data_IF_383327959330
#
_entry.id   IF_383327959330
#
_cell.length_a   1.000
_cell.length_b   1.000
_cell.length_c   1.000
_cell.angle_alpha   90.00
_cell.angle_beta   90.00
_cell.angle_gamma   90.00
#
_symmetry.space_group_name_H-M   'P 1'
#
loop_
_entity.id
_entity.type
_entity.pdbx_description
1 polymer ?
#
# COMPACT_ATOMS: atom_id res chain seq x y z
N UNK A 1 -33.58 -3.88 53.32
CA UNK A 1 -33.29 -4.56 52.42
C UNK A 1 -33.03 -4.09 51.06
N UNK A 2 -31.58 -3.62 50.71
CA UNK A 2 -31.25 -2.89 49.56
C UNK A 2 -30.51 -3.93 48.27
N UNK A 3 -31.95 -3.78 47.02
CA UNK A 3 -31.73 -5.10 46.11
C UNK A 3 -30.16 -4.52 45.06
N UNK A 4 -29.14 -5.13 45.35
CA UNK A 4 -28.08 -5.12 44.59
C UNK A 4 -27.92 -5.05 43.03
N UNK A 5 -28.59 -3.87 42.23
CA UNK A 5 -29.09 -4.48 41.29
C UNK A 5 -27.32 -4.27 40.60
N UNK A 6 -27.46 -5.96 40.25
CA UNK A 6 -25.90 -5.95 39.40
C UNK A 6 -26.59 -6.11 38.20
N UNK A 7 -26.14 -4.94 36.88
CA UNK A 7 -25.95 -4.98 36.14
C UNK A 7 -25.49 -5.76 35.16
N UNK A 8 -25.39 -7.13 34.26
CA UNK A 8 -23.94 -8.04 33.83
C UNK A 8 -23.37 -6.16 32.99
N UNK A 9 -22.24 -6.40 33.34
CA UNK A 9 -21.28 -5.84 31.88
C UNK A 9 -21.37 -6.27 30.53
N UNK A 10 -22.03 -5.48 30.30
CA UNK A 10 -22.39 -5.92 28.58
C UNK A 10 -20.81 -6.22 27.91
N UNK A 11 -20.41 -7.35 27.64
CA UNK A 11 -19.39 -8.24 26.96
C UNK A 11 -19.08 -7.47 25.59
N UNK A 12 -18.80 -6.39 25.66
CA UNK A 12 -18.41 -5.46 24.55
C UNK A 12 -17.60 -6.51 23.53
N UNK A 13 -18.85 -6.48 22.14
CA UNK A 13 -18.56 -7.15 20.99
C UNK A 13 -17.04 -6.50 20.59
N UNK A 14 -15.83 -7.76 20.55
CA UNK A 14 -14.69 -7.57 19.57
C UNK A 14 -14.69 -7.30 18.49
N UNK A 15 -14.40 -5.97 18.11
CA UNK A 15 -14.12 -5.11 17.03
C UNK A 15 -13.05 -6.15 16.28
N UNK A 16 -13.47 -6.26 14.90
CA UNK A 16 -12.07 -7.14 14.13
C UNK A 16 -12.15 -5.98 12.47
N UNK A 17 -10.74 -5.90 12.30
CA UNK A 17 -10.12 -4.97 11.68
C UNK A 17 -9.36 -5.95 10.81
N UNK A 18 -9.33 -6.05 9.36
CA UNK A 18 -7.73 -6.12 8.41
C UNK A 18 -7.56 -5.81 7.83
N UNK A 19 -6.37 -5.54 8.10
CA UNK A 19 -5.07 -5.25 7.83
C UNK A 19 -4.26 -5.66 6.68
N UNK A 20 -3.79 -4.69 5.53
CA UNK A 20 -2.62 -5.15 4.64
C UNK A 20 -1.32 -4.28 4.86
N UNK A 21 -0.11 -4.57 4.83
CA UNK A 21 1.19 -4.15 5.32
C UNK A 21 2.04 -4.65 3.83
N UNK A 22 2.00 -3.44 2.86
CA UNK A 22 2.89 -4.21 1.37
C UNK A 22 4.64 -3.20 1.82
N UNK A 23 5.20 -4.07 2.05
CA UNK A 23 6.43 -3.64 2.04
C UNK A 23 7.29 -4.09 0.75
N UNK A 24 8.73 -2.88 0.50
CA UNK A 24 9.70 -3.44 -0.58
C UNK A 24 9.36 -4.66 -1.03
N UNK A 25 10.14 -5.56 0.39
CA UNK A 25 10.45 -7.09 0.28
C UNK A 25 9.86 -8.09 0.32
N UNK A 26 8.57 -7.47 1.23
CA UNK A 26 7.42 -8.88 1.61
C UNK A 26 6.46 -8.22 2.00
N UNK A 27 5.26 -8.70 2.04
CA UNK A 27 4.22 -8.13 2.23
C UNK A 27 3.66 -8.98 3.69
N UNK A 28 2.48 -8.51 4.54
CA UNK A 28 1.61 -9.45 5.41
C UNK A 28 0.35 -8.97 5.35
N UNK A 29 -0.70 -10.18 5.64
CA UNK A 29 -2.17 -9.48 6.28
C UNK A 29 -2.37 -10.08 7.84
N UNK A 30 -2.93 -8.90 8.34
CA UNK A 30 -3.08 -9.25 9.70
C UNK A 30 -4.71 -8.78 10.26
N UNK A 31 -4.64 -9.47 11.30
CA UNK A 31 -6.55 -9.14 12.30
C UNK A 31 -5.63 -8.40 13.20
N UNK A 32 -6.24 -7.22 13.04
CA UNK A 32 -6.75 -6.39 14.51
C UNK A 32 -7.77 -6.97 15.81
N UNK A 33 -7.96 -7.21 16.45
CA UNK A 33 -9.07 -7.53 16.91
C UNK A 33 -9.61 -6.26 18.51
N UNK A 34 -10.08 -5.31 18.35
CA UNK A 34 -10.13 -4.38 19.74
C UNK A 34 -10.96 -4.96 20.45
N UNK A 35 -10.75 -5.21 21.89
CA UNK A 35 -11.89 -5.50 23.23
C UNK A 35 -11.56 -4.95 24.14
N UNK A 36 -12.19 -4.04 24.71
CA UNK A 36 -12.37 -3.60 26.08
C UNK A 36 -11.38 -2.58 25.96
N UNK A 37 -11.04 -1.65 24.76
CA UNK A 37 -9.79 -0.66 24.78
C UNK A 37 -8.26 -1.34 24.84
N UNK A 38 -8.50 -2.44 24.38
CA UNK A 38 -6.74 -3.65 24.27
C UNK A 38 -7.33 -3.89 22.17
N UNK A 39 -5.95 -3.75 21.95
CA UNK A 39 -5.96 -4.37 20.39
C UNK A 39 -4.60 -5.10 20.88
N UNK A 40 -4.77 -6.58 19.69
CA UNK A 40 -4.39 -7.49 19.76
C UNK A 40 -4.30 -7.50 17.67
N UNK A 41 -2.98 -7.65 17.44
CA UNK A 41 -2.89 -8.02 16.64
C UNK A 41 -2.04 -9.45 16.34
N UNK A 42 -2.89 -10.56 15.26
CA UNK A 42 -3.06 -11.36 14.46
C UNK A 42 -2.33 -11.43 13.07
N UNK A 43 -0.89 -12.10 12.62
CA UNK A 43 -0.69 -12.25 11.34
C UNK A 43 -1.21 -13.19 11.02
N UNK A 44 -1.71 -13.29 9.85
CA UNK A 44 -2.77 -14.63 9.19
C UNK A 44 -2.06 -14.79 7.88
N UNK A 45 -1.00 -13.82 6.87
CA UNK A 45 -0.25 -14.43 6.06
C UNK A 45 0.72 -13.49 5.86
N UNK A 46 1.80 -14.05 5.33
CA UNK A 46 3.14 -13.33 5.26
C UNK A 46 3.66 -14.36 3.78
N UNK A 47 4.28 -12.91 2.87
CA UNK A 47 4.42 -13.26 1.48
C UNK A 47 5.82 -12.58 1.21
N UNK A 48 6.95 -13.21 0.28
CA UNK A 48 7.76 -12.22 -0.56
C UNK A 48 7.00 -11.05 -1.75
N UNK A 49 7.70 -10.44 -1.56
CA UNK A 49 7.69 -9.29 -2.80
C UNK A 49 8.56 -8.93 -3.67
N UNK A 50 8.35 -9.67 -4.67
CA UNK A 50 9.67 -10.08 -5.83
C UNK A 50 9.77 -8.87 -6.86
N UNK A 51 10.64 -8.02 -6.96
CA UNK A 51 10.68 -7.71 -7.99
C UNK A 51 11.18 -8.44 -9.30
N UNK A 52 10.33 -8.12 -10.32
CA UNK A 52 10.37 -9.00 -11.94
C UNK A 52 11.06 -8.13 -12.63
N UNK A 53 12.38 -8.53 -13.43
CA UNK A 53 13.21 -8.05 -14.09
C UNK A 53 12.33 -8.48 -15.56
N UNK A 54 12.28 -7.55 -16.13
CA UNK A 54 12.38 -8.09 -17.93
C UNK A 54 12.62 -6.77 -18.79
N UNK A 55 12.94 -7.01 -19.72
CA UNK A 55 13.81 -6.15 -21.09
C UNK A 55 15.08 -5.07 -20.39
N UNK A 56 15.76 -5.63 -19.22
CA UNK A 56 16.21 -4.47 -18.34
C UNK A 56 16.06 -4.12 -17.59
N UNK A 57 14.29 -3.71 -17.32
CA UNK A 57 13.68 -3.16 -15.95
C UNK A 57 13.52 -3.47 -15.13
N UNK A 58 12.82 -3.10 -14.01
CA UNK A 58 12.35 -3.55 -12.60
C UNK A 58 10.92 -3.17 -12.15
N UNK A 59 9.84 -4.55 -12.52
CA UNK A 59 8.80 -4.13 -12.51
C UNK A 59 8.18 -4.65 -11.11
N UNK A 60 6.96 -4.43 -10.49
CA UNK A 60 6.16 -4.66 -8.98
C UNK A 60 5.19 -6.45 -10.14
N UNK A 61 4.84 -6.84 -9.32
CA UNK A 61 3.83 -7.87 -9.98
C UNK A 61 2.68 -7.40 -8.96
N UNK A 62 1.27 -6.41 -9.46
CA UNK A 62 0.86 -5.83 -8.86
C UNK A 62 -0.49 -7.13 -8.60
N UNK A 63 -0.62 -8.01 -9.50
CA UNK A 63 -1.43 -8.84 -10.04
C UNK A 63 -1.23 -10.16 -8.64
N UNK A 64 0.10 -10.73 -8.67
CA UNK A 64 0.90 -11.45 -7.15
C UNK A 64 0.04 -10.85 -6.04
N UNK A 65 0.55 -9.70 -5.94
CA UNK A 65 0.63 -8.67 -4.39
C UNK A 65 -1.12 -8.97 -4.53
N UNK A 66 -1.85 -8.64 -5.36
CA UNK A 66 -3.72 -8.18 -5.41
C UNK A 66 -4.01 -9.62 -4.95
N UNK A 67 -3.53 -10.65 -5.14
CA UNK A 67 -3.94 -12.01 -5.28
C UNK A 67 -3.57 -12.42 -3.56
N UNK A 68 -1.94 -12.40 -3.21
CA UNK A 68 -1.71 -12.19 -1.40
C UNK A 68 -2.96 -11.40 -0.81
N UNK A 69 -3.29 -10.73 -1.13
CA UNK A 69 -4.59 -9.72 0.02
C UNK A 69 -5.53 -10.32 0.02
N UNK A 70 -5.93 -11.20 -1.35
CA UNK A 70 -7.14 -11.51 -1.31
C UNK A 70 -7.55 -13.15 -0.76
N UNK A 71 -6.46 -13.80 -1.02
CA UNK A 71 -5.71 -14.88 -0.11
C UNK A 71 -6.09 -14.57 1.39
N UNK A 72 -5.65 -13.36 1.91
CA UNK A 72 -5.93 -13.05 3.23
C UNK A 72 -6.88 -13.21 4.11
N UNK A 73 -7.67 -12.15 2.87
CA UNK A 73 -9.18 -11.70 3.16
C UNK A 73 -10.26 -13.21 3.11
N UNK A 74 -9.70 -14.07 1.97
CA UNK A 74 -10.48 -15.52 2.48
C UNK A 74 -10.29 -16.19 3.72
N UNK A 75 -9.02 -16.14 3.81
CA UNK A 75 -8.65 -16.56 5.57
C UNK A 75 -9.72 -16.27 6.45
N UNK A 76 -10.02 -14.68 6.58
CA UNK A 76 -10.58 -14.10 7.23
C UNK A 76 -11.82 -14.69 7.41
N UNK A 77 -12.69 -14.49 6.07
CA UNK A 77 -13.70 -14.93 6.22
C UNK A 77 -14.17 -16.58 6.48
N UNK A 78 -13.05 -16.98 6.57
CA UNK A 78 -13.06 -18.81 6.96
C UNK A 78 -13.19 -18.94 8.72
N UNK A 79 -12.64 -17.86 8.91
CA UNK A 79 -12.96 -17.71 10.67
C UNK A 79 -14.34 -17.21 10.84
N UNK A 80 -15.10 -16.51 10.04
CA UNK A 80 -16.29 -15.53 10.42
C UNK A 80 -16.24 -14.87 11.60
N UNK A 81 -14.90 -14.44 10.92
CA UNK A 81 -14.61 -12.85 11.73
C UNK A 81 -15.66 -11.65 11.04
N UNK A 82 -16.24 -11.05 12.10
CA UNK A 82 -17.23 -9.89 11.28
C UNK A 82 -16.26 -8.80 11.08
N UNK A 83 -15.48 -8.92 10.32
CA UNK A 83 -14.52 -7.60 9.60
C UNK A 83 -15.31 -6.33 9.65
N UNK A 84 -14.74 -5.06 10.22
CA UNK A 84 -15.61 -4.10 10.42
C UNK A 84 -15.06 -2.85 9.32
N UNK A 85 -13.79 -3.06 8.94
CA UNK A 85 -13.30 -1.75 7.64
C UNK A 85 -11.47 -2.82 7.38
N UNK A 86 -11.37 -2.86 6.78
CA UNK A 86 -9.76 -2.67 5.87
C UNK A 86 -9.38 -1.86 5.47
N UNK A 87 -7.75 -1.72 5.84
CA UNK A 87 -6.68 -0.85 5.89
C UNK A 87 -5.63 -1.53 4.88
N UNK A 88 -4.85 -0.65 4.22
CA UNK A 88 -4.10 -1.38 3.11
C UNK A 88 -2.70 -0.24 3.17
N UNK A 89 -1.38 -0.24 3.98
CA UNK A 89 -0.68 0.39 4.05
C UNK A 89 0.73 -0.10 3.00
N UNK A 90 1.20 0.85 2.61
CA UNK A 90 2.12 0.15 1.39
C UNK A 90 3.56 1.44 1.08
N UNK A 91 4.72 1.32 0.15
CA UNK A 91 5.55 2.55 -0.11
C UNK A 91 4.74 3.56 -0.95
N UNK A 92 5.04 4.54 -0.77
CA UNK A 92 4.45 5.66 -1.86
C UNK A 92 4.45 6.22 -2.91
N UNK A 93 5.83 5.78 -3.64
CA UNK A 93 6.07 6.26 -5.06
C UNK A 93 5.91 5.75 -6.07
N UNK A 94 6.11 4.61 -5.75
CA UNK A 94 4.87 4.09 -7.53
C UNK A 94 3.52 3.75 -7.66
N UNK A 95 3.47 4.24 -9.08
CA UNK A 95 1.69 3.76 -9.51
C UNK A 95 1.48 2.98 -10.42
N UNK A 96 0.14 2.71 -10.74
CA UNK A 96 0.03 2.51 -11.86
C UNK A 96 -1.10 2.92 -12.96
N UNK A 97 -1.31 2.73 -14.35
CA UNK A 97 -2.08 3.57 -14.92
C UNK A 97 -3.76 2.08 -15.27
N UNK A 98 -4.72 2.69 -15.16
CA UNK A 98 -5.93 1.81 -14.92
C UNK A 98 -7.15 2.78 -15.91
N UNK A 99 -7.22 1.65 -17.03
CA UNK A 99 -8.22 2.11 -17.89
C UNK A 99 -9.76 2.89 -17.09
N UNK A 100 -10.28 3.52 -17.96
CA UNK A 100 -11.88 3.59 -17.34
C UNK A 100 -12.77 2.43 -17.12
N UNK A 101 -12.29 1.53 -17.61
CA UNK A 101 -13.13 0.23 -17.50
C UNK A 101 -12.73 -0.87 -16.13
N UNK A 102 -11.67 0.05 -15.43
CA UNK A 102 -10.73 -0.46 -14.20
C UNK A 102 -9.47 -2.29 -14.89
N UNK A 103 -9.38 -2.01 -16.11
CA UNK A 103 -8.31 -2.83 -16.67
C UNK A 103 -7.49 -2.21 -16.32
N UNK A 104 -6.35 -2.86 -15.45
CA UNK A 104 -4.74 -2.56 -15.58
C UNK A 104 -3.60 -2.54 -16.52
N UNK A 105 -3.37 -1.22 -16.74
CA UNK A 105 -2.31 -0.54 -18.03
C UNK A 105 -0.80 -1.50 -17.87
N UNK A 106 -0.73 -2.73 -17.47
CA UNK A 106 0.51 -3.07 -17.35
C UNK A 106 0.62 -3.25 -15.57
N UNK A 107 2.22 -3.99 -15.75
CA UNK A 107 2.89 -3.80 -14.48
C UNK A 107 3.48 -2.56 -13.51
N UNK A 108 3.26 -1.48 -12.92
CA UNK A 108 3.87 -0.69 -12.17
C UNK A 108 5.71 -0.97 -12.09
N UNK A 109 6.58 0.08 -12.80
CA UNK A 109 7.24 0.10 -12.98
C UNK A 109 8.33 0.32 -11.69
N UNK A 110 9.06 -0.23 -11.21
CA UNK A 110 9.74 -0.11 -9.59
C UNK A 110 10.30 1.17 -9.23
N UNK A 111 10.35 1.50 -8.12
CA UNK A 111 10.88 3.24 -7.79
C UNK A 111 12.37 2.26 -7.99
N UNK A 112 12.97 1.33 -7.88
CA UNK A 112 14.22 0.86 -7.66
C UNK A 112 15.10 1.43 -9.08
N UNK A 113 14.19 0.76 -10.28
CA UNK A 113 14.44 0.79 -12.01
C UNK A 113 15.31 2.25 -12.35
N UNK A 114 16.27 2.09 -13.08
CA UNK A 114 17.31 3.11 -13.10
C UNK A 114 16.53 4.60 -14.26
N UNK A 115 15.26 3.72 -14.70
CA UNK A 115 14.41 4.78 -16.28
C UNK A 115 14.19 6.42 -15.51
N UNK A 116 14.60 6.72 -14.17
CA UNK A 116 14.37 8.24 -13.96
C UNK A 116 16.04 8.70 -13.62
N UNK A 117 16.87 8.38 -13.93
CA UNK A 117 18.28 8.80 -13.99
C UNK A 117 18.41 10.17 -14.76
N UNK A 118 18.86 11.09 -14.25
CA UNK A 118 18.91 12.77 -15.17
C UNK A 118 17.50 12.76 -15.32
N UNK A 119 16.69 12.23 -14.80
CA UNK A 119 15.05 13.33 -14.79
C UNK A 119 15.04 14.26 -14.59
N UNK A 120 14.75 13.56 -12.92
CA UNK A 120 15.45 14.92 -12.01
C UNK A 120 15.81 16.16 -12.22
N UNK A 121 16.87 16.11 -13.16
CA UNK A 121 17.66 17.53 -13.58
C UNK A 121 17.35 18.03 -14.54
N UNK A 122 16.90 16.92 -15.64
CA UNK A 122 16.13 17.80 -16.63
C UNK A 122 14.74 18.42 -16.40
N UNK A 123 13.98 17.85 -15.45
CA UNK A 123 12.53 18.62 -14.88
C UNK A 123 12.86 19.78 -14.99
N UNK A 124 13.92 19.72 -13.64
CA UNK A 124 13.92 21.38 -13.16
C UNK A 124 14.89 22.41 -14.06
N UNK A 125 15.49 22.09 -15.28
CA UNK A 125 16.18 23.12 -16.18
C UNK A 125 15.16 23.13 -17.07
N UNK A 126 13.71 22.41 -17.19
CA UNK A 126 12.74 22.51 -18.68
C UNK A 126 11.44 22.68 -17.99
N UNK A 127 11.20 22.78 -16.68
CA UNK A 127 9.32 22.79 -16.02
C UNK A 127 9.45 23.28 -15.35
N UNK A 128 10.19 23.21 -13.80
CA UNK A 128 10.25 24.43 -12.39
C UNK A 128 11.61 24.11 -12.30
N UNK A 129 11.88 25.46 -11.21
CA UNK A 129 13.03 25.11 -10.56
C UNK A 129 12.79 24.54 -9.76
N UNK A 130 13.84 23.75 -8.35
CA UNK A 130 14.18 22.87 -7.95
C UNK A 130 13.44 23.30 -6.23
N UNK A 131 13.51 24.63 -6.39
CA UNK A 131 12.77 25.45 -4.92
C UNK A 131 11.09 25.60 -4.97
N UNK A 132 10.86 25.65 -6.27
CA UNK A 132 9.47 25.97 -6.43
C UNK A 132 8.69 24.33 -6.57
N UNK A 133 9.46 23.85 -6.61
CA UNK A 133 8.94 22.35 -6.28
C UNK A 133 9.29 22.03 -4.84
N UNK A 134 9.74 22.09 -4.00
CA UNK A 134 9.84 22.03 -2.34
C UNK A 134 9.26 23.09 -1.57
N UNK A 135 8.51 23.80 -2.42
CA UNK A 135 7.91 25.14 -1.52
C UNK A 135 6.33 24.83 -1.79
N UNK A 136 5.84 23.90 -3.30
CA UNK A 136 4.83 23.76 -3.31
C UNK A 136 4.76 22.16 -2.82
N UNK A 137 5.50 21.20 -2.53
CA UNK A 137 5.13 19.85 -2.00
C UNK A 137 5.91 19.24 -0.56
N UNK A 138 6.77 19.98 -0.21
CA UNK A 138 7.76 19.89 0.89
C UNK A 138 8.46 18.69 1.02
N UNK A 139 8.77 17.73 -0.09
CA UNK A 139 8.94 16.63 -0.51
C UNK A 139 10.57 16.65 -0.36
N UNK A 140 11.33 15.25 0.10
CA UNK A 140 12.70 15.56 -0.26
C UNK A 140 12.70 15.20 -1.62
N UNK A 141 13.74 15.42 -2.24
CA UNK A 141 14.47 15.13 -3.68
C UNK A 141 14.39 13.94 -3.77
N UNK A 142 14.23 12.73 -4.78
CA UNK A 142 14.90 11.42 -4.50
C UNK A 142 14.42 11.40 -6.39
N UNK A 143 15.36 10.89 -6.80
CA UNK A 143 15.00 10.41 -8.57
C UNK A 143 13.82 9.49 -8.47
N UNK A 144 13.32 9.38 -7.57
CA UNK A 144 12.17 7.79 -8.07
C UNK A 144 10.71 8.75 -7.81
N UNK A 145 10.73 9.83 -7.09
CA UNK A 145 9.77 10.35 -6.84
C UNK A 145 8.85 10.87 -7.62
N UNK A 146 7.33 9.86 -7.70
CA UNK A 146 6.08 9.77 -9.00
C UNK A 146 6.21 10.98 -9.71
N UNK A 147 6.44 11.97 -9.28
CA UNK A 147 7.02 13.14 -10.49
C UNK A 147 7.94 13.13 -11.33
N UNK A 148 8.85 12.74 -10.93
CA UNK A 148 9.98 12.38 -11.89
C UNK A 148 9.44 11.13 -12.67
N UNK A 149 8.66 10.10 -12.20
CA UNK A 149 8.23 8.48 -12.93
C UNK A 149 7.42 9.34 -14.03
N UNK A 150 6.58 9.87 -13.87
CA UNK A 150 5.52 10.79 -14.63
C UNK A 150 6.00 11.40 -15.58
N UNK A 151 7.01 12.26 -15.53
CA UNK A 151 7.72 12.99 -16.55
C UNK A 151 8.76 12.31 -17.29
N UNK A 152 9.22 11.13 -16.61
CA UNK A 152 9.85 10.47 -17.49
C UNK A 152 9.47 9.45 -18.87
N UNK A 153 7.82 9.12 -18.17
CA UNK A 153 6.74 8.41 -19.35
C UNK A 153 6.87 9.52 -20.04
N UNK A 154 6.58 10.52 -19.96
CA UNK A 154 5.79 11.40 -20.96
C UNK A 154 6.73 11.99 -21.91
N UNK A 155 8.58 11.92 -21.06
CA UNK A 155 9.21 12.19 -22.36
C UNK A 155 10.03 10.93 -23.34
N UNK A 156 9.22 9.53 -22.98
CA UNK A 156 9.81 8.39 -23.52
C UNK A 156 8.20 8.28 -24.46
N UNK A 157 8.59 7.99 -26.02
CA UNK A 157 7.35 7.95 -27.18
C UNK A 157 6.72 6.68 -27.07
#
# INVERSE_FOLDING_TARGET
FETNNYQPLSMGTSKYFFAVDLGATSGRTIIGSLSQGKLVLEELTRFDNQLIEANGHYYWDILALYWEVVKGLRLAHARHLPIQSIGIDTWGCDFVFVAPDGQILGNPMAYRDPHTMGTMDTYYNKVLPKQVVYDKTGIQFMNFNSLFQLYQIFLTP
#
